data_IF_129186901919
#
_entry.id   IF_129186901919
#
_cell.length_a   1.000
_cell.length_b   1.000
_cell.length_c   1.000
_cell.angle_alpha   90.00
_cell.angle_beta   90.00
_cell.angle_gamma   90.00
#
_symmetry.space_group_name_H-M   'P 1'
#
loop_
_entity.id
_entity.type
_entity.pdbx_description
1 polymer ?
#
# COMPACT_ATOMS: atom_id res chain seq x y z
N UNK A 1 -3.50 -11.16 -25.53
CA UNK A 1 -2.83 -10.70 -24.26
C UNK A 1 -4.04 -10.01 -23.14
N UNK A 2 -4.99 -10.09 -23.75
CA UNK A 2 -6.19 -9.22 -22.40
C UNK A 2 -6.71 -10.08 -21.24
N UNK A 3 -6.71 -11.18 -21.71
CA UNK A 3 -7.33 -12.03 -20.40
C UNK A 3 -6.49 -12.50 -19.26
N UNK A 4 -4.97 -12.71 -19.74
CA UNK A 4 -4.10 -12.42 -18.52
C UNK A 4 -4.13 -11.24 -17.68
N UNK A 5 -4.02 -10.50 -18.42
CA UNK A 5 -4.33 -8.86 -17.39
C UNK A 5 -5.53 -8.55 -16.62
N UNK A 6 -6.98 -9.01 -17.04
CA UNK A 6 -7.89 -8.88 -16.23
C UNK A 6 -7.88 -9.83 -15.56
N UNK A 7 -7.46 -11.03 -15.20
CA UNK A 7 -7.50 -12.18 -14.53
C UNK A 7 -6.29 -11.67 -13.19
N UNK A 8 -5.28 -10.98 -13.46
CA UNK A 8 -4.44 -10.76 -12.09
C UNK A 8 -5.22 -9.33 -11.39
N UNK A 9 -5.86 -8.79 -12.61
CA UNK A 9 -6.39 -7.63 -11.92
C UNK A 9 -7.26 -7.83 -10.91
N UNK A 10 -8.31 -8.89 -11.75
CA UNK A 10 -9.26 -9.15 -10.62
C UNK A 10 -9.00 -10.08 -9.33
N UNK A 11 -7.59 -10.68 -9.21
CA UNK A 11 -6.79 -11.21 -8.37
C UNK A 11 -6.76 -10.17 -7.09
N UNK A 12 -5.83 -8.80 -7.56
CA UNK A 12 -5.22 -7.78 -6.87
C UNK A 12 -6.28 -7.55 -6.11
N UNK A 13 -7.32 -6.64 -6.90
CA UNK A 13 -8.58 -6.07 -6.42
C UNK A 13 -9.10 -6.72 -5.34
N UNK A 14 -9.13 -8.16 -5.44
CA UNK A 14 -9.83 -9.23 -4.22
C UNK A 14 -9.49 -8.84 -3.46
N UNK A 15 -7.73 -9.65 -3.20
CA UNK A 15 -6.67 -9.28 -2.37
C UNK A 15 -6.74 -8.38 -1.21
N UNK A 16 -6.63 -6.86 -2.48
CA UNK A 16 -6.72 -6.31 -1.97
C UNK A 16 -7.76 -5.53 -0.85
N UNK A 17 -9.17 -5.76 -1.24
CA UNK A 17 -10.50 -5.55 -0.60
C UNK A 17 -10.49 -6.53 0.66
N UNK A 18 -10.11 -8.16 0.96
CA UNK A 18 -9.81 -8.88 1.65
C UNK A 18 -8.33 -8.40 2.81
N UNK A 19 -7.68 -7.82 2.56
CA UNK A 19 -7.12 -7.61 3.28
C UNK A 19 -7.35 -5.76 4.13
N UNK A 20 -7.51 -4.80 3.48
CA UNK A 20 -8.75 -3.63 3.80
C UNK A 20 -9.94 -4.20 5.06
N UNK A 21 -10.54 -5.16 4.92
CA UNK A 21 -11.74 -5.86 5.64
C UNK A 21 -10.62 -6.16 7.19
N UNK A 22 -9.81 -7.35 6.68
CA UNK A 22 -9.21 -7.77 7.72
C UNK A 22 -8.55 -6.47 8.70
N UNK A 23 -7.76 -6.10 8.13
CA UNK A 23 -7.45 -4.92 8.86
C UNK A 23 -8.05 -3.74 9.60
N UNK A 24 -9.42 -3.82 8.80
CA UNK A 24 -10.87 -2.57 9.44
C UNK A 24 -10.71 -3.19 10.71
N UNK A 25 -11.10 -4.82 10.81
CA UNK A 25 -11.55 -5.67 11.56
C UNK A 25 -10.23 -5.73 12.86
N UNK A 26 -9.04 -5.67 12.58
CA UNK A 26 -7.95 -5.55 13.38
C UNK A 26 -8.02 -4.63 13.85
N UNK A 27 -8.18 -3.02 13.67
CA UNK A 27 -8.13 -2.04 13.76
C UNK A 27 -9.33 -2.02 15.25
N UNK A 28 -10.45 -2.53 14.98
CA UNK A 28 -11.79 -2.36 15.96
C UNK A 28 -11.22 -3.61 17.33
N UNK A 29 -10.54 -4.33 16.71
CA UNK A 29 -10.24 -5.64 18.29
C UNK A 29 -9.17 -4.53 18.53
N UNK A 30 -8.06 -3.95 18.20
CA UNK A 30 -6.70 -3.70 18.89
C UNK A 30 -6.92 -3.14 20.40
N UNK A 31 -7.99 -2.46 20.90
CA UNK A 31 -8.19 -2.16 21.90
C UNK A 31 -8.29 -3.17 23.14
N UNK A 32 -9.10 -4.06 22.83
CA UNK A 32 -9.91 -5.28 23.74
C UNK A 32 -8.87 -6.27 23.46
N UNK A 33 -8.29 -6.99 22.27
CA UNK A 33 -7.82 -8.17 21.82
C UNK A 33 -6.68 -7.82 21.04
N UNK A 34 -5.70 -7.42 21.64
CA UNK A 34 -4.33 -6.64 20.93
C UNK A 34 -3.47 -8.17 20.02
N UNK A 35 -3.83 -9.36 20.84
CA UNK A 35 -2.85 -10.45 19.78
C UNK A 35 -3.84 -11.29 19.19
N UNK A 36 -5.24 -10.85 18.96
CA UNK A 36 -5.66 -11.28 17.55
C UNK A 36 -6.28 -10.40 16.72
N UNK A 37 -5.97 -8.93 16.65
CA UNK A 37 -5.93 -7.66 15.86
C UNK A 37 -4.36 -8.05 15.06
N UNK A 38 -3.31 -8.38 15.94
CA UNK A 38 -1.75 -8.43 15.68
C UNK A 38 -1.49 -10.10 14.57
N UNK A 39 -2.76 -10.96 15.17
CA UNK A 39 -2.54 -11.73 14.12
C UNK A 39 -3.73 -11.75 12.78
N UNK A 40 -4.72 -11.01 12.83
CA UNK A 40 -5.36 -10.78 11.60
C UNK A 40 -4.26 -9.44 10.56
N UNK A 41 -3.55 -8.47 10.85
CA UNK A 41 -2.27 -7.86 10.67
C UNK A 41 -1.63 -8.65 9.67
N UNK A 42 -1.29 -9.91 10.00
CA UNK A 42 -0.48 -10.95 9.37
C UNK A 42 -1.14 -11.65 8.84
N UNK A 43 -2.33 -12.14 8.82
CA UNK A 43 -3.25 -12.81 7.74
C UNK A 43 -3.64 -11.72 6.93
N UNK A 44 -3.83 -10.27 6.99
CA UNK A 44 -3.95 -9.37 5.56
C UNK A 44 -2.62 -9.40 4.96
N UNK A 45 -0.83 -9.01 5.75
CA UNK A 45 0.13 -9.40 4.93
C UNK A 45 0.31 -10.13 4.16
N UNK A 46 0.15 -11.71 4.57
CA UNK A 46 0.47 -12.97 4.02
C UNK A 46 -0.72 -12.85 2.53
N UNK A 47 -1.84 -12.20 2.62
CA UNK A 47 -2.61 -12.42 1.88
C UNK A 47 -2.06 -11.33 0.65
N UNK A 48 -1.37 -9.92 0.97
CA UNK A 48 -1.09 -9.35 -0.08
C UNK A 48 0.19 -10.13 -0.70
N UNK A 49 1.02 -10.23 -0.18
CA UNK A 49 2.36 -11.26 -0.53
C UNK A 49 2.17 -13.00 -1.74
N UNK A 50 0.88 -13.18 -1.29
CA UNK A 50 0.54 -14.15 -2.05
C UNK A 50 0.20 -14.12 -3.52
N UNK A 51 -0.24 -12.44 -3.83
CA UNK A 51 -0.30 -12.13 -5.34
C UNK A 51 1.00 -12.02 -5.94
N UNK A 52 1.93 -12.26 -5.30
CA UNK A 52 3.89 -12.74 -5.66
C UNK A 52 4.07 -11.21 -6.65
N UNK A 53 3.56 -10.63 -7.45
CA UNK A 53 3.54 -9.59 -8.05
C UNK A 53 2.06 -9.30 -8.90
N UNK A 54 2.35 -7.51 -9.08
CA UNK A 54 1.84 -6.33 -9.64
C UNK A 54 2.61 -6.10 -11.21
N UNK A 55 1.83 -6.43 -12.17
CA UNK A 55 2.24 -5.88 -13.61
C UNK A 55 2.16 -4.76 -13.87
N UNK A 56 3.31 -3.38 -14.11
CA UNK A 56 3.14 -2.29 -14.21
C UNK A 56 1.48 -1.98 -14.93
N UNK A 57 1.25 -2.50 -15.68
CA UNK A 57 -0.11 -2.40 -16.84
C UNK A 57 -1.25 -2.22 -15.60
N UNK A 58 -1.23 -3.41 -14.77
CA UNK A 58 -2.66 -3.71 -13.31
C UNK A 58 -2.22 -2.69 -13.24
N UNK A 59 -1.19 -1.86 -12.18
CA UNK A 59 -0.66 -0.80 -11.22
C UNK A 59 -1.79 0.77 -12.04
N UNK A 60 -1.04 0.52 -13.24
CA UNK A 60 -1.73 1.92 -14.00
C UNK A 60 -3.27 1.86 -13.97
N UNK A 61 -4.04 0.68 -14.82
CA UNK A 61 -5.61 0.58 -14.55
C UNK A 61 -5.48 0.49 -12.74
N UNK A 62 -5.38 0.43 -11.77
CA UNK A 62 -6.07 0.03 -10.66
C UNK A 62 -5.75 1.60 -9.91
N UNK A 63 -4.64 1.98 -10.41
CA UNK A 63 -4.35 3.75 -9.86
C UNK A 63 -5.03 4.97 -10.68
N UNK A 64 -5.59 4.60 -11.79
CA UNK A 64 -6.63 4.61 -13.12
C UNK A 64 -5.43 6.22 -13.10
N UNK A 65 -4.19 5.74 -13.80
CA UNK A 65 -3.08 6.59 -14.09
C UNK A 65 -2.43 5.79 -15.72
N UNK A 66 -1.95 6.83 -15.60
CA UNK A 66 -0.70 5.93 -17.31
C UNK A 66 -0.12 4.97 -17.25
N UNK A 67 0.36 4.32 -17.77
CA UNK A 67 1.46 3.42 -17.70
C UNK A 67 3.06 4.40 -17.50
N UNK A 68 2.77 5.74 -18.37
CA UNK A 68 4.15 5.94 -17.80
C UNK A 68 4.35 6.75 -16.76
N UNK A 69 3.38 7.32 -16.10
CA UNK A 69 3.13 7.73 -15.17
C UNK A 69 3.82 6.77 -13.62
N UNK A 70 3.47 5.48 -14.00
CA UNK A 70 3.89 4.39 -12.97
C UNK A 70 5.02 4.39 -13.29
N UNK A 71 5.18 4.00 -14.53
CA UNK A 71 7.05 3.78 -15.12
C UNK A 71 8.22 5.05 -14.12
N UNK A 72 7.27 6.09 -14.18
CA UNK A 72 8.40 7.42 -13.75
C UNK A 72 7.73 7.20 -12.16
N UNK A 73 6.99 6.60 -11.07
CA UNK A 73 6.90 6.74 -9.88
C UNK A 73 8.02 5.63 -9.88
N UNK A 74 8.46 4.47 -10.49
CA UNK A 74 8.77 3.12 -10.33
C UNK A 74 10.76 3.67 -10.59
N UNK A 75 10.64 4.91 -11.53
CA UNK A 75 12.44 5.06 -11.25
C UNK A 75 12.40 5.89 -10.61
N UNK A 76 11.30 6.93 -9.63
CA UNK A 76 11.56 7.71 -8.94
C UNK A 76 11.36 7.31 -7.09
N UNK A 77 11.46 5.94 -7.33
CA UNK A 77 11.60 5.00 -6.36
C UNK A 77 10.44 4.80 -5.66
N UNK A 78 9.74 5.57 -5.86
CA UNK A 78 7.91 4.82 -5.38
C UNK A 78 7.31 3.51 -5.02
N UNK A 79 7.71 2.80 -6.30
CA UNK A 79 7.57 1.30 -6.28
C UNK A 79 9.25 0.84 -6.29
N UNK A 80 8.59 -0.06 -5.07
CA UNK A 80 9.75 -1.28 -5.80
C UNK A 80 9.29 -2.78 -6.57
N UNK A 81 10.54 -3.79 -7.25
CA UNK A 81 10.72 -4.36 -8.15
C UNK A 81 10.19 -5.33 -7.31
N UNK A 82 9.12 -6.48 -7.83
CA UNK A 82 9.11 -7.65 -7.33
C UNK A 82 9.82 -8.93 -8.12
N UNK A 83 9.39 -10.30 -7.48
CA UNK A 83 9.73 -11.50 -8.72
C UNK A 83 9.40 -11.04 -9.65
N UNK A 84 10.11 -11.82 -10.60
CA UNK A 84 9.79 -11.83 -12.34
C UNK A 84 8.88 -12.43 -12.62
N UNK A 85 7.77 -11.98 -13.21
CA UNK A 85 6.88 -12.98 -13.74
C UNK A 85 7.42 -13.90 -14.44
N UNK A 86 7.09 -15.24 -14.67
CA UNK A 86 8.39 -16.43 -14.73
C UNK A 86 7.83 -16.64 -16.59
N UNK A 87 6.68 -16.43 -17.06
CA UNK A 87 6.07 -16.53 -17.85
C UNK A 87 6.27 -15.21 -18.91
N UNK A 88 6.38 -14.35 -18.54
CA UNK A 88 6.90 -12.64 -19.18
C UNK A 88 8.05 -12.03 -18.45
N UNK A 89 9.56 -12.71 -18.74
CA UNK A 89 10.38 -12.21 -17.63
C UNK A 89 10.98 -10.92 -17.96
N UNK A 90 10.27 -10.19 -19.35
CA UNK A 90 10.94 -8.86 -19.81
C UNK A 90 9.65 -7.86 -19.13
N UNK A 91 8.97 -8.37 -18.66
CA UNK A 91 7.68 -7.44 -18.20
C UNK A 91 7.94 -6.94 -16.58
N UNK A 92 8.43 -5.51 -16.55
CA UNK A 92 7.91 -5.01 -15.23
C UNK A 92 7.15 -5.07 -14.17
N UNK A 93 7.77 -5.88 -13.07
CA UNK A 93 6.64 -6.55 -12.28
C UNK A 93 7.36 -5.39 -10.86
N UNK A 94 6.13 -5.00 -10.33
CA UNK A 94 5.69 -4.25 -8.80
C UNK A 94 5.61 -5.01 -7.41
N UNK A 95 5.68 -4.93 -6.25
CA UNK A 95 5.59 -5.28 -4.80
C UNK A 95 4.43 -4.70 -4.88
N UNK A 96 3.79 -6.11 -4.48
CA UNK A 96 2.22 -5.56 -4.43
C UNK A 96 1.68 -5.20 -2.78
N UNK A 97 2.54 -5.44 -2.08
CA UNK A 97 2.45 -4.39 -0.57
C UNK A 97 2.64 -2.75 -0.95
N UNK A 98 3.50 -2.74 -1.66
CA UNK A 98 3.68 -1.22 -2.09
C UNK A 98 2.37 -0.04 -2.81
N UNK A 99 2.32 -1.42 -3.68
CA UNK A 99 1.04 -0.83 -4.88
C UNK A 99 0.13 -0.77 -4.07
N UNK A 100 -0.45 -1.72 -2.76
CA UNK A 100 -1.56 -1.48 -1.97
C UNK A 100 -1.60 -0.10 -1.60
N UNK A 101 -0.59 0.32 -0.46
CA UNK A 101 -0.26 1.20 0.15
C UNK A 101 -0.47 2.63 -0.68
N UNK A 102 0.24 2.31 -2.04
CA UNK A 102 -0.15 3.40 -3.13
C UNK A 102 -1.74 3.86 -3.05
N UNK A 103 -2.18 2.53 -3.70
CA UNK A 103 -3.03 2.42 -4.11
C UNK A 103 -4.36 3.38 -3.08
N UNK A 104 -4.04 2.87 -1.61
CA UNK A 104 -5.12 3.28 -0.40
C UNK A 104 -5.18 5.18 -0.36
N UNK A 105 -3.67 5.36 -0.90
CA UNK A 105 -3.20 6.98 -0.63
C UNK A 105 -4.24 7.25 -1.83
N UNK A 106 -3.99 7.06 -3.42
CA UNK A 106 -4.61 7.69 -4.29
C UNK A 106 -6.03 7.56 -3.79
N UNK A 107 -6.50 6.61 -3.61
CA UNK A 107 -8.43 6.64 -3.34
C UNK A 107 -8.32 7.62 -2.44
N UNK A 108 -7.94 7.52 -1.29
CA UNK A 108 -8.21 8.49 -0.16
C UNK A 108 -7.53 10.03 -0.83
N UNK A 109 -6.79 10.05 -1.80
CA UNK A 109 -6.78 11.72 -2.59
C UNK A 109 -7.71 11.99 -3.00
N UNK A 110 -8.31 10.62 -3.79
CA UNK A 110 -9.17 11.47 -5.13
C UNK A 110 -10.53 11.70 -3.50
N UNK A 111 -11.04 10.93 -3.06
CA UNK A 111 -12.17 11.01 -1.99
C UNK A 111 -12.01 12.49 -1.65
N UNK A 112 -11.17 13.13 -1.28
CA UNK A 112 -11.13 14.37 -1.12
C UNK A 112 -11.04 15.37 -1.61
N UNK A 113 -10.77 15.12 -3.27
CA UNK A 113 -11.10 15.61 -4.55
C UNK A 113 -9.71 16.54 -4.68
N UNK A 114 -8.69 16.11 -4.70
CA UNK A 114 -7.32 16.04 -4.56
C UNK A 114 -7.07 15.33 -5.91
N UNK A 115 -7.52 15.00 -6.62
CA UNK A 115 -7.16 14.27 -7.64
C UNK A 115 -6.00 14.79 -9.16
N UNK A 116 -5.57 15.95 -8.68
CA UNK A 116 -4.89 16.43 -9.82
C UNK A 116 -3.18 15.73 -9.53
N UNK A 117 -3.33 15.23 -11.11
CA UNK A 117 -1.56 14.49 -11.89
C UNK A 117 -0.89 14.93 -11.33
N UNK A 118 -0.61 16.53 -11.08
CA UNK A 118 0.79 17.43 -10.96
C UNK A 118 0.86 17.28 -9.50
N UNK A 119 0.24 17.19 -9.17
CA UNK A 119 0.06 17.33 -7.45
C UNK A 119 0.33 15.95 -6.44
N UNK A 120 -0.30 14.96 -7.49
CA UNK A 120 -0.97 13.66 -6.76
C UNK A 120 0.71 12.61 -6.76
N UNK A 121 1.46 12.99 -7.38
CA UNK A 121 2.88 12.22 -7.29
C UNK A 121 3.75 12.67 -5.59
N UNK A 122 3.60 13.89 -5.65
CA UNK A 122 4.20 14.44 -4.08
C UNK A 122 3.23 14.29 -3.00
N UNK A 123 2.10 14.26 -3.36
CA UNK A 123 1.28 14.04 -1.98
C UNK A 123 1.23 12.20 -1.49
N UNK A 124 1.49 11.48 -2.70
CA UNK A 124 1.73 10.29 -2.45
C UNK A 124 3.27 10.05 -1.46
N UNK A 125 4.02 10.63 -2.20
CA UNK A 125 5.57 10.47 -1.83
C UNK A 125 5.68 11.26 -0.71
N UNK A 126 4.79 12.16 0.03
CA UNK A 126 4.53 12.95 1.26
C UNK A 126 4.03 11.75 2.46
N UNK A 127 2.96 11.28 1.89
CA UNK A 127 2.15 10.23 3.08
C UNK A 127 2.92 9.00 2.88
N UNK A 128 3.76 8.36 2.06
CA UNK A 128 4.67 7.54 2.32
C UNK A 128 5.70 7.66 3.41
N UNK A 129 6.30 9.19 3.37
CA UNK A 129 7.26 9.37 4.16
C UNK A 129 6.40 9.25 5.73
N UNK A 130 5.87 9.74 5.87
CA UNK A 130 4.56 10.31 6.93
C UNK A 130 4.30 9.06 7.84
N UNK A 131 3.90 8.04 6.78
CA UNK A 131 3.83 6.89 7.18
C UNK A 131 5.09 6.17 7.82
N UNK A 132 5.99 5.85 7.21
CA UNK A 132 7.65 5.50 7.38
C UNK A 132 7.93 6.02 8.63
N UNK A 133 7.87 7.51 8.69
CA UNK A 133 8.09 8.04 10.27
C UNK A 133 7.58 8.06 11.39
N UNK A 134 5.99 7.54 10.94
CA UNK A 134 4.98 7.15 11.89
C UNK A 134 5.71 6.00 12.71
N UNK A 135 5.54 4.96 11.60
CA UNK A 135 6.32 3.46 11.99
C UNK A 135 7.76 3.47 12.65
N UNK A 136 8.21 4.65 12.73
CA UNK A 136 9.87 4.57 13.42
C UNK A 136 9.47 4.49 14.70
N UNK A 137 10.25 3.36 15.06
CA UNK A 137 10.20 2.92 16.81
C UNK A 137 10.14 4.78 17.70
N UNK A 138 11.48 6.03 17.04
CA UNK A 138 11.01 6.59 17.80
C UNK A 138 9.96 7.45 18.25
N UNK A 139 9.21 7.79 17.24
CA UNK A 139 7.77 8.54 16.71
C UNK A 139 6.45 7.34 17.60
N UNK A 140 7.11 6.30 17.32
CA UNK A 140 5.69 5.53 18.52
C UNK A 140 6.42 5.30 19.97
N UNK A 141 7.66 5.39 20.10
CA UNK A 141 7.73 5.52 21.57
C UNK A 141 7.03 6.85 21.98
N UNK A 142 7.13 7.96 21.32
CA UNK A 142 7.18 9.62 21.60
C UNK A 142 5.10 9.33 21.60
N UNK A 143 4.65 8.57 20.87
CA UNK A 143 3.55 9.15 20.63
C UNK A 143 2.76 8.14 22.09
N UNK A 144 3.36 6.70 22.48
CA UNK A 144 2.89 5.97 23.65
C UNK A 144 3.17 6.81 24.49
N UNK A 145 4.21 7.65 25.06
CA UNK A 145 4.34 8.58 25.92
C UNK A 145 3.05 10.00 25.90
N UNK A 146 2.73 10.04 24.98
CA UNK A 146 2.17 11.53 25.23
C UNK A 146 0.84 11.00 25.44
N UNK A 147 0.20 9.41 24.96
CA UNK A 147 -1.25 8.63 25.32
C UNK A 147 -0.82 8.19 26.61
N UNK A 148 0.18 8.29 27.55
CA UNK A 148 0.14 7.80 28.76
C UNK A 148 0.08 9.58 29.55
N UNK A 149 -0.07 10.48 28.72
CA UNK A 149 0.00 11.82 29.28
C UNK A 149 1.69 12.27 29.68
N UNK A 150 2.58 11.33 29.49
CA UNK A 150 4.58 12.06 29.68
C UNK A 150 5.09 13.01 28.66
N UNK A 151 5.04 14.44 28.84
CA UNK A 151 5.65 14.96 28.03
C UNK A 151 7.13 14.38 27.73
N UNK A 152 7.74 14.00 26.70
CA UNK A 152 9.70 13.71 26.13
C UNK A 152 9.66 14.85 26.51
N UNK A 153 10.40 15.70 27.11
CA UNK A 153 11.11 16.80 26.47
C UNK A 153 12.93 16.29 26.07
N UNK A 154 12.39 16.66 24.94
CA UNK A 154 13.45 16.70 23.82
C UNK A 154 15.19 17.26 24.41
#
# INVERSE_FOLDING_TARGET
MGTAVADQMQLVEKKFAQADHLESVAAHLRGSQPDDAAQLDQVATELIDEVGFVRVKVAAELLDVDVKTVTHWYDRGVFRSSRVDPCHPRVQTLDPIVVRAVYSIVRELRALGKANRQTLLEQVWHRLQDKAELESSDVQAGLAAWRAGDIVEA
#
